data_IF_360777165088
#
_entry.id   IF_360777165088
#
_cell.length_a   1.000
_cell.length_b   1.000
_cell.length_c   1.000
_cell.angle_alpha   90.00
_cell.angle_beta   90.00
_cell.angle_gamma   90.00
#
_symmetry.space_group_name_H-M   'P 1'
#
loop_
_entity.id
_entity.type
_entity.pdbx_description
1 polymer ?
#
# COMPACT_ATOMS: atom_id res chain seq x y z
N UNK A 1 -1.78 16.11 -30.25
CA UNK A 1 -1.39 16.62 -28.70
C UNK A 1 -2.46 16.49 -27.69
N UNK A 2 -3.50 16.44 -27.87
CA UNK A 2 -4.81 15.76 -26.94
C UNK A 2 -4.77 14.50 -26.59
N UNK A 3 -4.40 13.45 -27.34
CA UNK A 3 -3.58 12.55 -27.19
C UNK A 3 -2.72 11.75 -26.17
N UNK A 4 -1.37 13.29 -26.25
CA UNK A 4 -0.17 12.78 -25.69
C UNK A 4 -0.84 13.41 -24.38
N UNK A 5 -1.08 14.99 -24.37
CA UNK A 5 -1.94 15.38 -22.56
C UNK A 5 -3.28 14.43 -22.20
N UNK A 6 -3.78 13.67 -23.01
CA UNK A 6 -4.69 12.75 -22.26
C UNK A 6 -3.70 11.16 -21.34
N UNK A 7 -2.79 10.92 -22.04
CA UNK A 7 -1.60 10.14 -21.43
C UNK A 7 -1.02 10.30 -20.39
N UNK A 8 -0.23 11.85 -20.42
CA UNK A 8 0.38 12.34 -19.21
C UNK A 8 -1.18 12.90 -18.23
N UNK A 9 -1.83 12.97 -18.27
CA UNK A 9 -3.03 13.38 -17.18
C UNK A 9 -2.98 12.15 -16.53
N UNK A 10 -3.36 10.80 -17.46
CA UNK A 10 -3.46 9.34 -16.97
C UNK A 10 -2.09 8.93 -15.86
N UNK A 11 -0.82 9.43 -16.69
CA UNK A 11 0.10 8.84 -15.95
C UNK A 11 0.59 9.70 -14.45
N UNK A 12 -0.15 10.90 -14.32
CA UNK A 12 0.49 11.79 -13.23
C UNK A 12 -1.18 10.94 -12.03
N UNK A 13 -2.20 10.77 -12.45
CA UNK A 13 -3.00 9.96 -11.88
C UNK A 13 -2.79 8.78 -11.41
N UNK A 14 -2.03 7.77 -12.41
CA UNK A 14 -1.20 6.41 -11.77
C UNK A 14 -0.37 6.45 -11.07
N UNK A 15 0.62 7.73 -10.82
CA UNK A 15 1.46 7.97 -10.11
C UNK A 15 1.10 7.87 -8.93
N UNK A 16 0.23 9.20 -8.62
CA UNK A 16 -0.49 9.90 -7.71
C UNK A 16 -1.65 8.54 -6.79
N UNK A 17 -2.22 7.66 -7.59
CA UNK A 17 -2.45 6.42 -7.74
C UNK A 17 -1.51 5.29 -6.30
N UNK A 18 -0.74 5.32 -6.97
CA UNK A 18 0.60 4.83 -6.65
C UNK A 18 1.02 4.76 -5.47
N UNK A 19 1.11 6.18 -5.09
CA UNK A 19 1.94 7.17 -4.05
C UNK A 19 0.81 6.87 -2.90
N UNK A 20 -0.59 6.72 -2.81
CA UNK A 20 -1.27 6.76 -1.68
C UNK A 20 -1.49 5.32 -1.91
N UNK A 21 -1.48 4.21 -2.68
CA UNK A 21 -1.18 2.91 -2.14
C UNK A 21 -0.17 2.28 -1.33
N UNK A 22 0.82 3.16 -1.98
CA UNK A 22 2.13 3.02 -0.56
C UNK A 22 1.84 3.43 0.42
N UNK A 23 1.41 4.67 0.61
CA UNK A 23 1.14 5.34 1.82
C UNK A 23 0.39 4.28 2.69
N UNK A 24 -1.06 3.59 1.95
CA UNK A 24 -2.08 2.61 2.67
C UNK A 24 -1.20 1.64 3.27
N UNK A 25 -0.05 0.70 2.50
CA UNK A 25 0.34 -0.03 2.82
C UNK A 25 1.40 0.22 4.42
N UNK A 26 2.05 0.99 4.08
CA UNK A 26 2.81 1.56 4.78
C UNK A 26 2.11 1.90 6.17
N UNK A 27 0.40 2.37 6.32
CA UNK A 27 0.27 2.69 7.49
C UNK A 27 -0.50 1.11 7.66
N UNK A 28 -1.09 0.18 6.73
CA UNK A 28 -1.32 -1.37 7.34
C UNK A 28 -0.67 -2.00 7.94
N UNK A 29 0.82 -1.97 7.40
CA UNK A 29 2.01 -2.42 7.65
C UNK A 29 2.51 -2.27 9.38
N UNK A 30 2.23 -0.58 9.53
CA UNK A 30 2.56 -0.32 10.92
C UNK A 30 1.42 -0.59 12.36
N UNK A 31 0.33 -0.64 11.25
CA UNK A 31 -1.28 -1.27 12.43
C UNK A 31 -0.77 -2.83 12.64
N UNK A 32 -0.62 -3.85 11.67
CA UNK A 32 -0.20 -4.93 12.21
C UNK A 32 1.25 -5.10 12.47
N UNK A 33 1.84 -4.38 12.53
CA UNK A 33 3.21 -4.67 13.73
C UNK A 33 2.99 -4.26 15.23
N UNK A 34 1.93 -3.25 14.94
CA UNK A 34 1.56 -2.80 16.75
C UNK A 34 0.43 -3.82 17.08
N UNK A 35 -0.14 -4.19 16.43
CA UNK A 35 -1.34 -5.49 17.09
C UNK A 35 -0.64 -6.83 16.96
N UNK A 36 0.59 -7.10 16.94
CA UNK A 36 1.12 -8.08 17.08
C UNK A 36 2.19 -8.09 18.34
N UNK A 37 2.71 -6.74 18.53
CA UNK A 37 3.46 -6.71 19.71
C UNK A 37 2.56 -6.64 21.28
N UNK A 38 1.03 -5.89 20.75
CA UNK A 38 0.01 -6.13 22.04
C UNK A 38 0.10 -7.71 21.77
N UNK A 39 -0.57 -8.43 20.91
CA UNK A 39 -0.76 -9.47 21.18
C UNK A 39 0.40 -10.37 21.76
N UNK A 40 1.73 -10.37 21.51
CA UNK A 40 2.78 -11.02 22.33
C UNK A 40 2.76 -10.59 23.72
N UNK A 41 2.39 -8.96 24.27
CA UNK A 41 2.83 -8.86 25.40
C UNK A 41 1.09 -9.68 26.41
N UNK A 42 -0.10 -9.45 25.78
CA UNK A 42 -1.00 -10.23 26.26
C UNK A 42 -0.39 -11.81 26.53
N UNK A 43 -0.36 -12.46 25.29
CA UNK A 43 0.19 -13.51 25.78
C UNK A 43 1.14 -13.85 26.96
N UNK A 44 2.52 -13.19 26.95
CA UNK A 44 2.74 -13.34 28.35
C UNK A 44 2.24 -12.99 29.40
N UNK A 45 1.45 -11.71 29.74
CA UNK A 45 0.78 -11.86 30.45
C UNK A 45 -0.19 -12.83 30.78
N UNK A 46 -0.89 -13.33 29.84
CA UNK A 46 -1.67 -14.66 30.22
C UNK A 46 -0.84 -15.72 31.10
N UNK A 47 0.21 -16.20 30.00
CA UNK A 47 1.14 -17.56 30.89
C UNK A 47 1.66 -16.76 32.09
N UNK A 48 2.06 -15.80 32.30
CA UNK A 48 2.58 -15.29 33.94
C UNK A 48 1.26 -15.63 34.60
N UNK A 49 -0.27 -15.07 34.38
CA UNK A 49 -1.30 -15.25 35.51
C UNK A 49 -1.61 -16.78 35.51
N UNK A 50 -1.30 -17.52 34.39
CA UNK A 50 -1.45 -18.95 34.43
C UNK A 50 -0.57 -19.60 35.22
N UNK A 51 0.32 -19.55 35.30
CA UNK A 51 1.76 -19.68 36.60
C UNK A 51 1.41 -18.83 38.30
N UNK A 52 0.75 -17.72 38.45
CA UNK A 52 0.84 -17.77 39.31
C UNK A 52 -0.70 -18.35 40.07
N UNK A 53 -1.55 -18.62 39.34
CA UNK A 53 -3.01 -19.73 38.98
C UNK A 53 -2.52 -21.13 39.78
N UNK A 54 -1.73 -21.44 39.26
CA UNK A 54 -1.16 -22.72 39.45
C UNK A 54 -0.50 -23.14 41.17
N UNK A 55 0.27 -21.51 41.37
CA UNK A 55 1.03 -21.82 42.72
C UNK A 55 -0.01 -21.55 43.83
N UNK A 56 -0.88 -20.69 43.37
CA UNK A 56 -2.52 -20.45 43.96
C UNK A 56 -2.83 -22.17 44.77
N UNK A 57 -3.33 -22.34 43.17
CA UNK A 57 -3.95 -24.04 43.28
C UNK A 57 -3.16 -24.62 44.74
N UNK A 58 -1.61 -24.67 44.66
CA UNK A 58 -1.24 -25.92 45.07
C UNK A 58 -1.00 -25.54 46.90
N UNK A 59 -1.03 -24.17 46.71
CA UNK A 59 -1.06 -23.77 48.04
C UNK A 59 -2.30 -23.84 49.02
N UNK A 60 -3.74 -23.63 48.08
CA UNK A 60 -4.75 -24.36 48.73
C UNK A 60 -4.50 -26.02 48.94
N UNK A 61 -4.00 -26.69 48.12
CA UNK A 61 -3.99 -28.41 48.11
C UNK A 61 -3.08 -28.16 49.61
N UNK A 62 -2.03 -27.46 49.73
CA UNK A 62 -1.33 -28.14 50.92
C UNK A 62 -1.79 -27.76 51.74
N UNK A 63 -2.80 -26.20 52.50
CA UNK A 63 -3.51 -25.94 53.49
C UNK A 63 -5.06 -26.56 53.48
N UNK A 64 -5.30 -27.41 52.55
CA UNK A 64 -6.36 -28.48 52.60
C UNK A 64 -5.65 -29.33 53.17
N UNK A 65 -4.67 -30.07 52.91
CA UNK A 65 -4.27 -31.30 53.81
C UNK A 65 -3.43 -30.90 55.25
N UNK A 66 -3.10 -29.88 55.36
CA UNK A 66 -2.99 -29.41 57.14
C UNK A 66 -4.18 -29.08 57.60
N UNK A 67 -5.19 -28.46 57.03
CA UNK A 67 -6.36 -28.59 57.90
C UNK A 67 -7.11 -29.94 58.01
N UNK A 68 -6.91 -30.95 56.79
CA UNK A 68 -7.30 -32.54 57.16
C UNK A 68 -6.68 -33.12 58.69
N UNK A 69 -4.84 -32.86 58.53
CA UNK A 69 -4.37 -33.81 59.34
C UNK A 69 -4.52 -32.88 60.60
N UNK A 70 -4.74 -31.70 60.28
CA UNK A 70 -5.36 -31.10 61.78
C UNK A 70 -6.64 -31.92 62.71
N UNK A 71 -7.60 -31.79 61.68
CA UNK A 71 -8.62 -32.42 62.00
C UNK A 71 -8.82 -33.85 62.56
N UNK A 72 -7.65 -34.71 61.83
CA UNK A 72 -7.72 -36.13 62.17
C UNK A 72 -6.84 -35.80 63.83
N UNK A 73 -6.24 -35.00 63.90
CA UNK A 73 -5.57 -35.39 65.20
C UNK A 73 -6.57 -34.70 66.51
N UNK A 74 -7.99 -34.11 66.00
CA UNK A 74 -8.56 -33.82 67.23
C UNK A 74 -9.83 -35.13 67.81
N UNK A 75 -9.11 -36.21 67.72
CA UNK A 75 -9.93 -36.95 68.20
C UNK A 75 -9.86 -38.15 68.34
N UNK A 76 -8.76 -37.92 70.29
CA UNK A 76 -8.65 -39.41 71.15
C UNK A 76 -8.16 -38.84 72.20
N UNK A 77 -8.68 -37.59 73.03
CA UNK A 77 -8.58 -37.34 74.58
C UNK A 77 -9.78 -37.99 75.21
N UNK A 78 -9.85 -38.79 75.18
CA UNK A 78 -10.81 -39.27 76.95
C UNK A 78 -10.17 -38.59 77.77
N UNK A 79 -11.22 -37.53 78.93
CA UNK A 79 -10.86 -36.94 79.70
C UNK A 79 -10.97 -37.58 81.25
N UNK A 80 -10.13 -37.35 81.93
CA UNK A 80 -9.63 -37.15 83.36
C UNK A 80 -9.98 -35.54 83.58
N UNK A 81 -10.25 -35.37 84.68
CA UNK A 81 -10.23 -34.14 84.94
C UNK A 81 -8.74 -33.29 85.31
N UNK A 82 -8.52 -32.33 84.32
CA UNK A 82 -7.70 -30.76 84.97
C UNK A 82 -8.44 -29.80 83.91
N UNK A 83 -9.36 -29.21 84.57
CA UNK A 83 -9.91 -28.11 83.63
C UNK A 83 -9.17 -26.98 83.66
N UNK A 84 -8.22 -26.63 83.63
CA UNK A 84 -7.32 -25.05 83.30
C UNK A 84 -7.12 -25.44 81.85
N UNK A 85 -6.01 -25.96 81.44
CA UNK A 85 -5.02 -25.99 80.19
C UNK A 85 -6.05 -26.78 78.97
N UNK A 86 -6.73 -27.12 79.13
CA UNK A 86 -7.77 -27.53 78.16
C UNK A 86 -8.65 -26.30 77.77
N UNK A 87 -9.22 -25.57 78.47
CA UNK A 87 -9.62 -24.61 78.10
C UNK A 87 -8.96 -23.39 77.47
N UNK A 88 -7.76 -23.25 77.99
CA UNK A 88 -6.13 -22.48 77.03
C UNK A 88 -6.31 -22.73 76.03
N UNK A 89 -6.46 -24.25 75.80
CA UNK A 89 -5.79 -25.00 74.15
C UNK A 89 -7.62 -24.72 73.67
N UNK A 90 -8.44 -25.14 74.22
CA UNK A 90 -9.61 -24.84 73.08
C UNK A 90 -9.64 -23.58 72.69
N UNK A 91 -9.80 -22.72 73.36
CA UNK A 91 -9.68 -21.06 73.29
C UNK A 91 -8.56 -20.77 72.02
N UNK A 92 -7.26 -21.27 71.90
CA UNK A 92 -6.17 -21.04 70.99
C UNK A 92 -6.96 -21.94 69.60
N UNK A 93 -7.23 -23.18 69.94
CA UNK A 93 -7.82 -23.66 68.57
C UNK A 93 -8.97 -22.85 68.12
N UNK A 94 -10.07 -22.47 68.70
CA UNK A 94 -11.29 -21.76 68.60
C UNK A 94 -10.70 -20.35 67.39
N UNK A 95 -9.69 -19.58 68.05
CA UNK A 95 -9.13 -18.86 67.59
C UNK A 95 -8.20 -18.73 65.85
N UNK A 96 -7.71 -20.13 66.07
CA UNK A 96 -6.99 -20.19 64.88
C UNK A 96 -8.15 -21.04 63.93
N UNK A 97 -9.47 -21.57 64.04
CA UNK A 97 -10.24 -21.85 63.02
C UNK A 97 -10.69 -20.84 62.68
N UNK A 98 -11.10 -19.52 63.37
CA UNK A 98 -11.53 -18.38 63.32
C UNK A 98 -10.53 -17.87 62.12
N UNK A 99 -9.10 -17.20 62.64
CA UNK A 99 -8.30 -17.26 61.41
C UNK A 99 -8.56 -18.04 60.23
N UNK A 100 -7.98 -19.65 60.37
CA UNK A 100 -8.30 -20.12 58.60
C UNK A 100 -9.63 -19.67 58.33
N UNK A 101 -10.48 -19.58 58.58
CA UNK A 101 -11.80 -19.55 58.15
C UNK A 101 -11.93 -17.80 57.30
N UNK A 102 -11.27 -17.12 58.09
CA UNK A 102 -11.64 -15.73 57.50
C UNK A 102 -10.33 -15.93 56.20
N UNK A 103 -9.03 -16.94 56.23
CA UNK A 103 -8.28 -16.74 55.13
C UNK A 103 -9.15 -17.70 53.81
N UNK A 104 -9.89 -18.18 54.60
CA UNK A 104 -10.61 -19.22 53.40
C UNK A 104 -11.72 -18.39 52.39
N UNK A 105 -12.70 -17.56 53.92
CA UNK A 105 -13.30 -16.42 52.21
C UNK A 105 -12.36 -15.45 52.21
N UNK A 106 -11.31 -15.36 51.96
CA UNK A 106 -10.30 -14.05 51.48
C UNK A 106 -9.96 -14.94 50.29
N UNK A 107 -9.51 -16.41 50.70
CA UNK A 107 -8.92 -16.73 49.02
C UNK A 107 -10.26 -17.23 47.94
N UNK A 108 -11.27 -17.45 48.71
CA UNK A 108 -12.88 -18.00 47.70
C UNK A 108 -13.22 -16.33 47.29
N UNK A 109 -13.09 -15.38 47.68
CA UNK A 109 -13.11 -14.19 47.07
C UNK A 109 -12.14 -13.70 46.03
N UNK A 110 -11.05 -14.23 45.99
CA UNK A 110 -9.80 -14.08 45.03
C UNK A 110 -10.07 -14.84 43.94
N UNK A 111 -10.19 -16.00 44.31
CA UNK A 111 -10.75 -17.16 43.58
C UNK A 111 -12.36 -16.97 42.23
N UNK A 112 -13.04 -16.17 42.94
CA UNK A 112 -14.20 -15.38 42.26
C UNK A 112 -13.88 -14.86 41.26
N UNK A 113 -12.83 -13.38 41.50
CA UNK A 113 -12.22 -12.50 40.99
C UNK A 113 -11.32 -12.88 39.79
N UNK A 114 -10.61 -14.06 39.80
CA UNK A 114 -10.30 -14.22 38.70
C UNK A 114 -10.66 -15.06 37.81
N UNK A 115 -11.62 -16.19 38.41
CA UNK A 115 -12.58 -16.97 37.57
C UNK A 115 -13.23 -15.69 36.45
N UNK A 116 -13.84 -14.38 37.25
CA UNK A 116 -14.54 -13.69 36.25
C UNK A 116 -13.46 -13.08 35.27
N UNK A 117 -12.19 -12.35 35.53
CA UNK A 117 -10.88 -12.31 34.85
C UNK A 117 -10.81 -12.87 33.80
N UNK A 118 -10.68 -14.14 34.15
CA UNK A 118 -10.64 -15.03 32.80
C UNK A 118 -11.54 -15.41 31.83
N UNK A 119 -12.69 -15.17 32.12
CA UNK A 119 -13.81 -15.22 31.33
C UNK A 119 -13.92 -14.02 30.51
N UNK A 120 -13.49 -13.10 31.24
CA UNK A 120 -13.15 -11.68 30.18
C UNK A 120 -12.06 -11.63 29.17
N UNK A 121 -11.32 -12.23 29.53
CA UNK A 121 -10.00 -12.23 28.94
C UNK A 121 -10.31 -13.48 27.60
N UNK A 122 -11.47 -14.54 28.37
CA UNK A 122 -11.44 -15.13 27.01
C UNK A 122 -12.23 -14.84 25.74
N UNK A 123 -13.50 -14.06 26.37
CA UNK A 123 -13.95 -13.06 25.27
C UNK A 123 -13.24 -12.45 24.63
N UNK A 124 -11.88 -11.60 25.19
CA UNK A 124 -11.47 -10.90 24.34
C UNK A 124 -10.59 -11.92 23.32
N UNK A 125 -10.02 -12.68 23.31
CA UNK A 125 -8.61 -13.56 22.62
C UNK A 125 -10.23 -13.76 21.69
N UNK A 126 -11.53 -14.50 21.86
CA UNK A 126 -12.20 -15.04 20.67
C UNK A 126 -13.15 -13.66 19.89
N UNK A 127 -13.45 -12.22 20.40
CA UNK A 127 -12.89 -11.24 19.87
C UNK A 127 -11.96 -10.78 18.59
N UNK A 128 -10.87 -11.06 18.72
CA UNK A 128 -9.57 -10.96 18.63
C UNK A 128 -9.38 -11.96 17.18
N UNK A 129 -9.65 -13.17 17.62
CA UNK A 129 -9.55 -14.18 16.68
C UNK A 129 -10.37 -14.23 15.47
N UNK A 130 -11.99 -13.55 15.60
CA UNK A 130 -12.48 -13.14 14.52
C UNK A 130 -12.08 -11.97 13.80
N UNK A 131 -11.53 -11.04 14.29
CA UNK A 131 -10.95 -9.56 13.96
C UNK A 131 -10.08 -9.99 12.75
N UNK A 132 -8.73 -11.24 13.20
CA UNK A 132 -8.07 -11.84 12.48
C UNK A 132 -8.59 -12.47 11.40
N UNK A 133 -9.20 -13.21 11.56
CA UNK A 133 -10.20 -14.03 10.59
C UNK A 133 -10.94 -12.90 9.72
N UNK A 134 -11.33 -11.69 9.79
CA UNK A 134 -11.89 -10.88 8.83
C UNK A 134 -10.81 -10.18 8.06
N UNK A 135 -9.73 -10.25 8.69
CA UNK A 135 -8.40 -9.21 7.80
C UNK A 135 -7.74 -10.28 7.45
N UNK A 136 -7.82 -11.71 7.46
CA UNK A 136 -7.25 -12.82 6.32
C UNK A 136 -8.07 -12.79 4.81
N UNK A 137 -9.57 -12.92 5.40
CA UNK A 137 -10.26 -12.65 4.17
C UNK A 137 -10.16 -11.44 3.27
N UNK A 138 -9.97 -10.64 3.89
CA UNK A 138 -9.84 -9.15 3.29
C UNK A 138 -8.47 -9.07 2.18
N UNK A 139 -7.21 -9.99 2.79
CA UNK A 139 -6.39 -10.14 2.32
C UNK A 139 -6.46 -10.77 0.89
N UNK A 140 -7.17 -12.03 1.05
CA UNK A 140 -7.47 -12.43 -0.21
C UNK A 140 -7.98 -11.82 -1.27
N UNK A 141 -9.02 -11.33 -0.89
CA UNK A 141 -9.80 -10.42 -2.02
C UNK A 141 -8.46 -9.24 -2.11
N UNK A 142 -7.87 -8.85 -1.66
CA UNK A 142 -6.30 -8.06 -2.37
C UNK A 142 -5.64 -8.55 -3.51
N UNK A 143 -5.64 -9.92 -2.50
CA UNK A 143 -4.40 -10.85 -3.90
C UNK A 143 -5.13 -11.45 -5.12
N UNK A 144 -6.49 -11.76 -4.74
CA UNK A 144 -7.07 -11.86 -5.89
C UNK A 144 -7.73 -10.62 -7.09
N UNK A 145 -7.66 -9.26 -6.68
CA UNK A 145 -7.36 -8.02 -7.12
C UNK A 145 -6.32 -7.45 -7.69
N UNK A 146 -4.83 -7.85 -7.29
CA UNK A 146 -4.05 -7.97 -7.54
C UNK A 146 -3.49 -8.74 -8.69
N UNK A 147 -4.08 -9.92 -8.92
CA UNK A 147 -3.74 -10.98 -9.58
C UNK A 147 -4.69 -10.58 -10.77
N UNK A 148 -5.99 -10.02 -10.95
CA UNK A 148 -6.62 -9.87 -12.24
C UNK A 148 -5.85 -8.12 -12.67
N UNK A 149 -5.25 -7.31 -11.98
CA UNK A 149 -4.64 -6.99 -12.33
C UNK A 149 -3.37 -6.24 -12.91
N UNK A 150 -2.50 -7.62 -12.47
CA UNK A 150 -1.52 -7.70 -13.23
C UNK A 150 -1.48 -8.60 -14.52
N UNK A 151 -2.54 -9.49 -14.62
CA UNK A 151 -3.25 -9.95 -16.16
C UNK A 151 -3.71 -8.54 -16.83
N UNK A 152 -4.44 -8.03 -16.67
CA UNK A 152 -4.67 -6.35 -17.12
C UNK A 152 -3.03 -6.22 -17.66
N UNK A 153 -2.47 -5.78 -16.60
CA UNK A 153 -0.89 -5.36 -17.55
C UNK A 153 -0.36 -6.15 -18.45
N UNK A 154 -0.28 -7.38 -17.97
CA UNK A 154 0.22 -8.05 -19.21
C UNK A 154 -0.30 -7.92 -20.62
N UNK A 155 -2.03 -8.45 -20.71
CA UNK A 155 -2.73 -7.75 -21.29
C UNK A 155 -2.38 -6.73 -22.25
N UNK A 156 -1.82 -5.66 -21.41
CA UNK A 156 -1.43 -4.11 -21.92
C UNK A 156 -0.40 -4.42 -22.66
N UNK A 157 0.85 -4.48 -22.14
CA UNK A 157 1.79 -4.87 -22.76
C UNK A 157 2.01 -5.79 -23.72
N UNK A 158 1.13 -6.83 -24.37
CA UNK A 158 1.59 -7.94 -25.31
C UNK A 158 0.60 -7.42 -26.27
N UNK A 159 -0.33 -5.43 -25.58
CA UNK A 159 -0.88 -5.21 -27.09
C UNK A 159 0.30 -4.42 -27.74
N UNK A 160 0.22 -4.92 -29.30
CA UNK A 160 1.05 -4.00 -30.42
C UNK A 160 1.33 -2.69 -30.81
N UNK A 161 0.41 -1.84 -29.88
CA UNK A 161 0.29 -0.88 -29.79
C UNK A 161 1.55 0.30 -29.21
N UNK A 162 2.43 -0.11 -28.63
CA UNK A 162 3.78 0.07 -27.79
C UNK A 162 5.10 -0.39 -28.24
N UNK A 163 5.19 -1.38 -29.15
CA UNK A 163 6.59 -2.44 -29.15
C UNK A 163 6.90 -2.53 -30.65
N UNK A 164 6.72 -1.42 -31.38
CA UNK A 164 7.78 -1.53 -32.92
C UNK A 164 8.31 -0.09 -32.72
N UNK A 165 9.43 -0.34 -32.39
CA UNK A 165 10.25 0.52 -32.91
C UNK A 165 10.52 0.51 -34.67
N UNK A 166 9.90 1.60 -34.51
CA UNK A 166 9.67 1.54 -36.43
C UNK A 166 11.39 2.51 -36.41
N UNK A 167 12.40 1.65 -36.55
CA UNK A 167 13.33 2.19 -37.37
C UNK A 167 13.36 1.83 -38.74
N UNK A 168 11.67 3.08 -38.87
CA UNK A 168 11.85 2.79 -40.48
C UNK A 168 13.18 3.79 -40.86
N UNK A 169 13.47 3.42 -41.53
CA UNK A 169 14.49 4.25 -42.93
C UNK A 169 13.98 5.94 -42.37
N UNK A 170 14.72 6.39 -42.15
CA UNK A 170 14.40 7.71 -41.84
C UNK A 170 14.30 8.42 -43.55
N UNK A 171 13.06 7.77 -43.94
CA UNK A 171 12.74 8.60 -45.84
C UNK A 171 13.22 9.96 -45.43
N UNK A 172 14.40 10.51 -46.20
CA UNK A 172 14.67 11.65 -45.80
C UNK A 172 13.89 12.31 -47.63
N UNK A 173 13.66 13.29 -47.98
CA UNK A 173 13.64 13.56 -49.55
C UNK A 173 13.84 14.81 -49.56
N UNK A 174 13.23 15.45 -50.70
CA UNK A 174 13.77 16.65 -51.04
C UNK A 174 12.26 17.99 -51.51
N UNK A 175 12.29 19.20 -51.00
CA UNK A 175 11.85 20.33 -51.29
C UNK A 175 12.17 20.94 -52.47
N UNK A 176 11.76 21.51 -53.25
CA UNK A 176 12.41 22.28 -54.77
C UNK A 176 11.23 23.39 -54.49
N UNK A 177 12.32 24.21 -54.21
CA UNK A 177 11.42 26.11 -54.68
C UNK A 177 11.71 26.25 -56.10
N UNK A 178 10.49 26.37 -56.70
CA UNK A 178 10.35 26.46 -58.01
C UNK A 178 9.89 27.88 -58.29
N UNK A 179 9.97 28.78 -56.86
CA UNK A 179 9.61 30.58 -57.35
C UNK A 179 9.90 31.17 -56.26
N UNK A 180 9.58 32.38 -55.83
CA UNK A 180 10.21 33.12 -54.86
C UNK A 180 9.38 33.24 -53.73
N UNK A 181 8.13 32.25 -53.74
CA UNK A 181 6.93 31.95 -52.96
C UNK A 181 6.15 30.77 -52.92
N UNK A 182 7.24 29.69 -52.86
CA UNK A 182 6.64 28.28 -53.29
C UNK A 182 7.87 27.73 -53.32
N UNK A 183 7.04 26.38 -52.55
CA UNK A 183 7.81 24.87 -51.86
C UNK A 183 7.45 23.75 -52.47
N UNK A 184 7.30 22.82 -53.05
CA UNK A 184 7.15 22.18 -53.64
C UNK A 184 7.75 20.78 -52.90
N UNK A 185 6.74 19.60 -52.40
CA UNK A 185 7.55 18.45 -51.94
C UNK A 185 6.63 16.95 -52.05
N UNK A 186 6.56 16.13 -52.63
CA UNK A 186 5.99 14.42 -52.44
C UNK A 186 5.87 14.39 -51.22
N UNK A 187 6.65 14.78 -49.99
CA UNK A 187 6.66 14.13 -48.53
C UNK A 187 5.44 15.35 -47.85
N UNK A 188 5.12 16.34 -48.31
CA UNK A 188 4.27 17.73 -47.92
C UNK A 188 2.78 16.84 -48.32
N UNK A 189 1.96 16.42 -47.68
CA UNK A 189 0.29 16.35 -48.25
C UNK A 189 0.15 18.10 -48.00
N UNK A 190 -1.46 18.09 -48.74
CA UNK A 190 -2.58 18.70 -48.66
C UNK A 190 -2.72 19.67 -47.35
N UNK A 191 -2.97 20.93 -46.73
CA UNK A 191 -3.20 20.99 -45.44
C UNK A 191 -2.69 22.38 -45.31
N UNK A 192 -2.72 22.52 -43.76
CA UNK A 192 -2.07 23.80 -43.20
C UNK A 192 -1.01 23.50 -42.26
N UNK A 193 -0.04 24.32 -42.57
CA UNK A 193 1.04 24.67 -42.00
C UNK A 193 1.55 25.76 -40.96
N UNK A 194 2.41 25.92 -40.17
CA UNK A 194 2.90 26.77 -39.53
C UNK A 194 4.55 26.29 -40.13
N UNK A 195 5.22 27.84 -40.86
CA UNK A 195 6.40 27.11 -40.98
C UNK A 195 7.16 28.26 -40.32
N UNK A 196 8.74 27.59 -39.37
CA UNK A 196 9.37 28.49 -38.37
C UNK A 196 10.95 28.50 -39.28
N UNK A 197 10.91 29.13 -39.42
CA UNK A 197 12.89 29.92 -40.00
C UNK A 197 13.90 30.10 -38.69
N UNK A 198 14.89 29.09 -39.20
CA UNK A 198 15.40 29.48 -37.56
C UNK A 198 16.30 30.70 -37.81
N UNK A 199 16.68 32.00 -37.03
CA UNK A 199 17.20 33.02 -36.85
C UNK A 199 18.91 33.40 -37.74
N UNK A 200 18.89 32.07 -38.31
CA UNK A 200 20.29 32.55 -39.08
C UNK A 200 20.32 31.49 -40.22
N UNK A 201 18.83 31.19 -40.77
CA UNK A 201 18.49 30.77 -42.17
C UNK A 201 19.25 29.35 -42.03
N UNK A 202 19.45 28.94 -41.65
CA UNK A 202 20.26 27.54 -41.42
C UNK A 202 19.52 26.53 -42.01
N UNK A 203 17.93 26.33 -41.29
CA UNK A 203 16.87 25.31 -41.60
C UNK A 203 15.50 25.88 -41.61
N UNK A 204 14.90 25.41 -41.94
CA UNK A 204 13.48 25.72 -41.51
C UNK A 204 12.63 24.52 -41.55
N UNK A 205 11.30 24.87 -40.38
CA UNK A 205 10.61 23.71 -39.96
C UNK A 205 9.32 23.75 -40.43
N UNK A 206 9.11 22.73 -40.90
CA UNK A 206 7.19 22.89 -41.61
C UNK A 206 6.44 21.54 -40.46
N UNK A 207 5.26 22.73 -39.83
CA UNK A 207 4.81 21.83 -38.81
C UNK A 207 3.25 21.92 -39.00
N UNK A 208 2.75 20.56 -39.34
CA UNK A 208 1.06 20.83 -39.39
C UNK A 208 0.48 21.15 -38.34
N UNK A 209 -0.19 22.02 -38.80
CA UNK A 209 -1.39 23.37 -37.94
C UNK A 209 -2.34 23.48 -39.02
N UNK A 210 -3.98 23.19 -38.01
CA UNK A 210 -4.81 23.35 -38.82
C UNK A 210 -5.31 24.83 -38.92
N UNK A 211 -4.34 25.77 -37.91
CA UNK A 211 -4.64 27.27 -37.96
C UNK A 211 -3.37 27.73 -38.49
N UNK A 212 -2.77 26.78 -39.20
CA UNK A 212 -1.27 27.43 -40.03
C UNK A 212 -1.65 28.61 -40.93
N UNK A 213 -0.51 29.34 -41.23
CA UNK A 213 -0.99 30.57 -42.29
C UNK A 213 -0.44 30.03 -43.81
N UNK A 214 0.72 28.77 -44.00
CA UNK A 214 1.01 28.58 -44.65
C UNK A 214 -0.35 27.49 -45.40
N UNK A 215 -0.18 27.24 -46.76
CA UNK A 215 -1.61 26.19 -47.45
C UNK A 215 -0.70 25.93 -48.67
N UNK A 216 -0.63 24.35 -48.35
CA UNK A 216 -0.23 23.42 -48.95
C UNK A 216 -1.59 22.73 -49.76
N UNK A 217 -1.45 23.11 -51.53
CA UNK A 217 -2.01 22.36 -52.42
C UNK A 217 -1.24 21.65 -53.44
N UNK A 218 -1.92 20.69 -53.96
CA UNK A 218 -1.29 19.42 -54.80
C UNK A 218 0.36 19.38 -54.20
N UNK A 219 1.25 19.15 -53.21
CA UNK A 219 2.35 19.06 -52.37
C UNK A 219 3.09 20.46 -52.77
N UNK A 220 2.54 21.40 -53.02
CA UNK A 220 3.23 23.22 -53.19
C UNK A 220 2.75 23.59 -51.76
N UNK A 221 3.53 23.93 -50.99
CA UNK A 221 3.28 24.95 -49.67
C UNK A 221 3.30 26.64 -50.54
N UNK A 222 2.26 27.97 -50.04
CA UNK A 222 2.26 29.09 -50.63
C UNK A 222 2.95 29.60 -49.46
N UNK A 223 3.88 30.29 -49.45
CA UNK A 223 4.86 31.14 -48.37
C UNK A 223 4.78 32.62 -49.21
N UNK A 224 3.74 33.84 -49.56
CA UNK A 224 3.98 34.93 -50.21
C UNK A 224 5.06 36.04 -49.91
N UNK A 225 6.15 35.58 -48.31
CA UNK A 225 7.29 36.28 -48.06
C UNK A 225 8.42 35.56 -48.26
N UNK A 226 8.08 34.17 -48.86
CA UNK A 226 9.40 33.86 -48.54
C UNK A 226 10.87 34.23 -49.42
N UNK A 227 10.53 35.00 -50.57
CA UNK A 227 11.52 35.46 -51.15
C UNK A 227 12.03 36.80 -50.05
N UNK A 228 11.81 37.28 -49.61
CA UNK A 228 11.88 38.24 -48.50
C UNK A 228 12.93 37.94 -47.49
N UNK A 229 12.62 36.44 -46.70
CA UNK A 229 13.29 36.03 -46.14
C UNK A 229 14.62 34.77 -46.39
N UNK A 230 14.73 34.65 -47.53
CA UNK A 230 15.54 33.72 -48.32
C UNK A 230 15.28 34.22 -49.70
N UNK A 231 16.58 34.79 -50.23
CA UNK A 231 16.59 35.14 -51.75
C UNK A 231 16.31 33.92 -52.38
N UNK A 232 15.61 34.42 -53.57
CA UNK A 232 15.64 33.14 -54.59
C UNK A 232 16.66 33.27 -56.27
N UNK A 233 17.54 32.78 -56.28
CA UNK A 233 18.47 32.85 -57.70
C UNK A 233 17.68 31.89 -58.61
N UNK A 234 16.79 31.35 -58.34
CA UNK A 234 16.03 30.11 -59.55
C UNK A 234 16.07 28.97 -58.71
N UNK A 235 15.50 28.12 -59.62
CA UNK A 235 15.10 26.96 -58.84
C UNK A 235 16.39 26.24 -57.91
N UNK A 236 15.64 25.43 -56.62
CA UNK A 236 16.85 25.09 -56.02
C UNK A 236 16.04 23.56 -54.72
N UNK A 237 16.78 23.06 -55.08
CA UNK A 237 16.32 21.48 -54.16
C UNK A 237 16.95 21.55 -52.43
N UNK A 238 16.09 21.59 -51.50
CA UNK A 238 16.01 21.44 -50.38
C UNK A 238 16.45 20.25 -49.29
N UNK A 239 16.87 19.70 -49.00
CA UNK A 239 17.37 18.31 -48.33
C UNK A 239 16.15 18.25 -47.14
N UNK A 240 15.02 18.12 -47.46
CA UNK A 240 14.02 17.71 -46.29
C UNK A 240 14.19 16.35 -45.26
N UNK A 241 14.19 16.47 -44.19
CA UNK A 241 14.40 15.38 -43.01
C UNK A 241 13.50 15.56 -42.29
N UNK A 242 12.59 14.27 -41.89
CA UNK A 242 11.52 13.91 -40.72
C UNK A 242 11.99 14.35 -39.70
N UNK A 243 11.53 14.97 -38.60
CA UNK A 243 12.06 15.68 -37.60
C UNK A 243 10.67 15.37 -36.10
N UNK A 244 10.06 14.06 -36.87
CA UNK A 244 9.18 14.01 -35.81
C UNK A 244 7.57 14.53 -35.58
N UNK A 245 6.87 13.42 -35.27
CA UNK A 245 5.45 14.04 -34.61
C UNK A 245 4.97 14.47 -36.23
N UNK A 246 5.03 13.96 -37.39
CA UNK A 246 4.70 14.79 -38.52
C UNK A 246 5.41 16.23 -38.89
N UNK A 247 6.59 16.64 -38.48
CA UNK A 247 7.32 17.85 -38.69
C UNK A 247 8.40 17.30 -40.07
N UNK A 248 8.39 18.16 -40.52
CA UNK A 248 9.50 18.24 -41.45
C UNK A 248 10.65 19.19 -41.41
N UNK A 249 11.87 19.40 -41.18
CA UNK A 249 13.07 19.85 -41.37
C UNK A 249 13.60 20.23 -42.75
N UNK A 250 13.41 21.23 -43.03
CA UNK A 250 14.41 21.64 -44.89
C UNK A 250 15.52 22.40 -44.12
N UNK A 251 16.75 21.51 -44.67
CA UNK A 251 17.99 22.17 -44.37
C UNK A 251 18.31 23.22 -45.98
N UNK A 252 18.21 24.12 -45.59
CA UNK A 252 18.73 25.84 -46.66
C UNK A 252 20.05 25.94 -46.55
N UNK A 253 21.00 24.88 -46.59
CA UNK A 253 22.50 25.36 -46.52
C UNK A 253 22.67 24.04 -46.72
#
# INVERSE_FOLDING_TARGET
KEKIRKKDDKINDLNQTRDELRQEKDLYKARWERAHADLETEQKKTADLREELRKANNQIDYLQKEVKTLNSQTINVKVPEAETDTASKLKKSEKAVKDLNKKLEESESELAKLKSDYESLKTTVDRLNETIAGFDAERAIFEDTLALKNNEIESLKSSPELTQEQTSEIVTGEVIRRSPSELYSEMISDGRYDIKLVKDGSHMLIVPNVEGIAVCVNHCIRLPRLGDLIPFAGEVSFKLIPAGNNILRVDLK
#
